data_IF_705720954083
#
_entry.id   IF_705720954083
#
_cell.length_a   1.000
_cell.length_b   1.000
_cell.length_c   1.000
_cell.angle_alpha   90.00
_cell.angle_beta   90.00
_cell.angle_gamma   90.00
#
_symmetry.space_group_name_H-M   'P 1'
#
loop_
_entity.id
_entity.type
_entity.pdbx_description
1 polymer ?
#
# COMPACT_ATOMS: atom_id res chain seq x y z
N UNK A 1 7.11 7.94 -5.34
CA UNK A 1 6.63 6.39 -4.61
C UNK A 1 5.24 6.33 -6.32
N UNK A 2 5.25 5.35 -6.34
CA UNK A 2 3.95 5.22 -7.41
C UNK A 2 3.15 4.48 -6.40
N UNK A 3 1.49 4.38 -7.45
CA UNK A 3 0.39 3.89 -6.64
C UNK A 3 0.64 1.85 -6.69
N UNK A 4 1.66 1.35 -7.59
CA UNK A 4 1.87 0.14 -7.61
C UNK A 4 2.92 0.03 -5.82
N UNK A 5 3.67 0.71 -5.93
CA UNK A 5 4.64 0.65 -4.87
C UNK A 5 4.04 0.49 -3.26
N UNK A 6 2.89 1.56 -3.18
CA UNK A 6 2.10 1.81 -2.08
C UNK A 6 1.18 0.68 -1.77
N UNK A 7 0.67 0.33 -3.21
CA UNK A 7 -0.36 -1.31 -3.02
C UNK A 7 0.03 -2.31 -2.52
N UNK A 8 1.58 -2.60 -3.00
CA UNK A 8 2.31 -3.80 -2.98
C UNK A 8 2.89 -4.07 -1.85
N UNK A 9 3.17 -2.79 -1.05
CA UNK A 9 3.31 -2.40 0.50
C UNK A 9 2.07 -2.72 1.41
N UNK A 10 1.01 -1.82 1.10
CA UNK A 10 -0.70 -2.34 1.77
C UNK A 10 -0.88 -3.71 1.94
N UNK A 11 -0.69 -4.20 0.84
CA UNK A 11 -0.82 -5.75 0.14
C UNK A 11 -0.36 -6.56 1.12
N UNK A 12 0.62 -6.55 1.62
CA UNK A 12 2.00 -6.79 2.18
C UNK A 12 1.17 -7.34 3.51
N UNK A 13 0.76 -5.80 4.12
CA UNK A 13 0.56 -5.70 5.45
C UNK A 13 -1.06 -6.37 5.55
N UNK A 14 -1.42 -7.00 4.50
CA UNK A 14 -2.84 -7.33 4.72
C UNK A 14 -3.91 -6.88 4.18
N UNK A 15 -3.70 -5.14 3.58
CA UNK A 15 -4.43 -4.54 3.45
C UNK A 15 -5.26 -4.71 2.36
N UNK A 16 -6.14 -4.84 1.63
CA UNK A 16 -7.17 -5.55 0.29
C UNK A 16 -7.22 -4.41 -0.57
N UNK A 17 -7.96 -3.03 -0.07
CA UNK A 17 -7.77 -2.00 -1.11
C UNK A 17 -7.20 -0.88 -1.31
N UNK A 18 -7.28 -0.24 -2.43
CA UNK A 18 -5.89 0.82 -2.28
C UNK A 18 -6.64 2.33 -1.89
N UNK A 19 -7.59 2.03 -0.90
CA UNK A 19 -7.49 3.43 -0.09
C UNK A 19 -6.68 2.97 1.24
N UNK A 20 -7.31 1.72 1.80
CA UNK A 20 -6.21 1.15 2.97
C UNK A 20 -4.67 1.15 2.71
N UNK A 21 -4.29 0.92 1.53
CA UNK A 21 -2.64 1.25 1.49
C UNK A 21 -2.27 3.08 1.36
N UNK A 22 -2.91 3.60 0.83
CA UNK A 22 -2.65 4.68 1.05
C UNK A 22 -2.56 5.89 1.79
N UNK A 23 -3.98 5.08 3.20
CA UNK A 23 -3.99 5.98 4.57
C UNK A 23 -2.81 4.65 5.01
N UNK A 24 -2.97 3.68 4.93
CA UNK A 24 -1.09 3.45 5.43
C UNK A 24 0.30 4.08 5.27
N UNK A 25 0.36 4.24 4.14
CA UNK A 25 1.74 4.70 3.36
C UNK A 25 1.72 6.67 3.56
N UNK A 26 0.16 6.69 4.36
CA UNK A 26 0.36 8.13 4.53
C UNK A 26 0.70 8.45 6.03
N UNK A 27 0.19 7.40 6.84
CA UNK A 27 0.36 7.04 8.38
C UNK A 27 2.02 6.95 8.76
N UNK A 28 2.49 6.16 7.93
CA UNK A 28 3.90 5.99 8.18
C UNK A 28 4.67 6.50 7.19
N UNK A 29 4.39 7.39 6.95
CA UNK A 29 5.05 8.32 5.98
C UNK A 29 6.56 9.14 6.69
N UNK A 30 6.19 9.86 7.93
CA UNK A 30 7.29 9.41 8.54
C UNK A 30 8.25 9.04 9.49
N UNK A 31 7.76 7.72 9.11
CA UNK A 31 9.22 6.75 9.62
C UNK A 31 9.47 6.14 8.15
N UNK A 32 9.21 6.26 6.88
CA UNK A 32 9.75 5.54 5.80
C UNK A 32 10.59 6.81 5.03
N UNK A 33 10.50 8.57 5.23
CA UNK A 33 11.32 9.35 4.32
C UNK A 33 11.54 9.96 5.37
N UNK A 34 13.23 10.68 5.26
CA UNK A 34 14.16 11.80 5.24
C UNK A 34 13.52 13.32 4.75
N UNK A 35 12.52 13.62 5.04
CA UNK A 35 12.35 14.88 4.77
C UNK A 35 12.64 15.54 3.59
N UNK A 36 12.17 15.51 2.81
CA UNK A 36 11.88 16.69 1.43
C UNK A 36 10.63 16.91 0.14
N UNK A 37 10.35 15.44 -0.42
CA UNK A 37 9.67 15.39 -1.19
C UNK A 37 7.81 14.73 -0.56
N UNK A 38 8.02 14.87 0.30
CA UNK A 38 5.96 14.47 0.27
C UNK A 38 5.32 14.91 -0.62
N UNK A 39 4.91 15.98 -0.59
CA UNK A 39 3.88 16.67 -1.38
C UNK A 39 4.15 16.43 -3.42
N UNK A 40 5.37 16.26 -3.67
CA UNK A 40 5.46 15.67 -5.11
C UNK A 40 5.22 14.12 -5.07
N UNK A 41 5.98 13.21 -4.25
CA UNK A 41 5.28 11.81 -3.68
C UNK A 41 3.58 11.72 -3.75
N UNK A 42 2.99 12.39 -2.81
CA UNK A 42 1.84 12.35 -2.91
C UNK A 42 0.84 12.83 -3.84
N UNK A 43 1.26 14.02 -4.72
CA UNK A 43 0.49 14.16 -5.69
C UNK A 43 0.47 13.35 -7.14
N UNK A 44 1.62 13.05 -7.46
CA UNK A 44 1.97 11.88 -8.56
C UNK A 44 1.01 10.60 -8.09
N UNK A 45 0.69 10.47 -6.39
CA UNK A 45 0.24 9.27 -6.35
C UNK A 45 -1.39 9.72 -6.35
N UNK A 46 -1.80 10.54 -5.75
CA UNK A 46 -3.62 11.20 -6.29
C UNK A 46 -3.78 11.78 -7.37
N UNK A 47 -2.79 11.69 -8.33
CA UNK A 47 -2.75 11.54 -9.33
C UNK A 47 -3.13 10.28 -10.50
N UNK A 48 -2.23 9.72 -9.81
CA UNK A 48 -2.51 7.96 -10.35
C UNK A 48 -4.25 7.45 -10.15
N UNK A 49 -4.20 7.37 -8.66
CA UNK A 49 -5.93 7.00 -8.33
C UNK A 49 -7.00 8.12 -9.09
N UNK A 50 -6.75 9.22 -9.32
CA UNK A 50 -7.78 9.98 -9.84
C UNK A 50 -7.97 9.46 -11.10
N UNK A 51 -7.09 8.93 -11.88
CA UNK A 51 -7.02 8.18 -13.29
C UNK A 51 -7.72 6.53 -13.45
N UNK A 52 -7.70 5.95 -12.18
CA UNK A 52 -7.99 4.78 -12.21
C UNK A 52 -10.19 5.11 -11.76
N UNK A 53 -9.86 5.67 -10.56
CA UNK A 53 -11.24 5.99 -10.18
C UNK A 53 -11.75 7.81 -10.12
N UNK A 54 -12.71 8.36 -10.34
CA UNK A 54 -12.58 9.77 -10.50
C UNK A 54 -13.49 10.12 -9.50
N UNK A 55 -13.87 9.26 -9.15
CA UNK A 55 -14.59 9.18 -7.57
C UNK A 55 -13.72 8.79 -6.32
N UNK A 56 -12.63 9.07 -6.43
CA UNK A 56 -11.99 8.27 -5.42
C UNK A 56 -12.15 8.83 -3.99
N UNK A 57 -12.47 7.85 -3.17
CA UNK A 57 -13.07 8.02 -1.65
C UNK A 57 -14.50 7.19 -1.49
N UNK A 58 -15.16 7.04 -2.57
CA UNK A 58 -16.53 6.51 -2.51
C UNK A 58 -16.96 5.00 -2.86
N UNK A 59 -15.96 3.91 -2.91
CA UNK A 59 -15.68 3.22 -3.06
C UNK A 59 -14.22 2.07 -2.66
N UNK A 60 -14.38 1.05 -2.09
CA UNK A 60 -13.37 0.37 -1.66
C UNK A 60 -12.63 -0.60 -3.28
N UNK A 61 -11.88 -0.03 -3.70
CA UNK A 61 -11.14 -0.41 -5.04
C UNK A 61 -10.42 -1.44 -4.37
N UNK A 62 -10.42 -3.09 -4.45
CA UNK A 62 -9.97 -4.14 -4.38
C UNK A 62 -8.29 -3.76 -5.12
N UNK A 63 -7.13 -4.04 -4.62
CA UNK A 63 -5.64 -3.91 -5.06
C UNK A 63 -5.69 -4.86 -6.47
N UNK A 64 -6.40 -6.24 -6.20
CA UNK A 64 -6.12 -7.03 -7.08
C UNK A 64 -6.95 -6.82 -8.34
N UNK A 65 -7.86 -5.89 -8.86
CA UNK A 65 -9.01 -5.67 -9.41
C UNK A 65 -7.96 -4.49 -10.55
N UNK A 66 -6.68 -4.42 -10.21
CA UNK A 66 -5.91 -2.80 -11.09
C UNK A 66 -4.68 -3.54 -10.75
N UNK A 67 -3.72 -4.61 -10.01
CA UNK A 67 -2.78 -4.78 -10.33
C UNK A 67 -2.70 -6.26 -9.73
N UNK A 68 -3.58 -7.35 -10.76
CA UNK A 68 -3.82 -8.47 -10.63
C UNK A 68 -2.36 -9.34 -10.36
N UNK A 69 -1.64 -9.19 -10.85
CA UNK A 69 0.02 -9.22 -10.52
C UNK A 69 0.36 -9.43 -9.35
N UNK A 70 -0.12 -8.73 -8.58
CA UNK A 70 0.59 -7.82 -7.36
C UNK A 70 0.65 -9.22 -6.13
N UNK A 71 2.38 -9.36 -5.88
CA UNK A 71 2.76 -10.49 -5.71
C UNK A 71 3.00 -9.56 -3.87
N UNK A 72 2.11 -11.01 -3.01
CA UNK A 72 2.70 -10.96 -1.71
C UNK A 72 4.65 -11.04 -1.24
N UNK A 73 4.88 -9.92 -1.29
CA UNK A 73 6.29 -10.02 -1.03
C UNK A 73 6.99 -9.63 0.24
N UNK A 74 5.99 -10.63 1.47
CA UNK A 74 6.70 -10.42 2.74
C UNK A 74 8.11 -11.16 2.66
N UNK A 75 8.94 -11.11 3.58
CA UNK A 75 9.98 -11.62 3.57
C UNK A 75 9.69 -13.33 4.59
N UNK A 76 9.96 -14.44 4.19
CA UNK A 76 9.66 -15.42 5.24
C UNK A 76 9.59 -15.65 6.31
N UNK A 77 10.60 -14.52 7.21
CA UNK A 77 11.06 -14.50 8.23
C UNK A 77 9.77 -13.80 9.12
N UNK A 78 8.92 -13.14 8.63
CA UNK A 78 7.82 -12.88 8.79
C UNK A 78 6.41 -14.02 9.48
N UNK A 79 6.78 -14.86 8.87
CA UNK A 79 5.92 -16.15 8.54
C UNK A 79 6.24 -17.25 9.87
N UNK A 80 7.23 -17.71 10.22
CA UNK A 80 8.29 -17.86 11.11
C UNK A 80 7.94 -17.48 12.32
N UNK A 81 7.51 -16.29 12.60
CA UNK A 81 7.17 -16.02 13.96
C UNK A 81 5.51 -16.63 14.60
N UNK A 82 4.88 -17.32 13.28
CA UNK A 82 3.46 -17.90 14.16
C UNK A 82 3.49 -19.51 13.96
N UNK A 83 4.50 -20.32 14.24
CA UNK A 83 5.09 -21.71 13.94
C UNK A 83 5.42 -21.92 15.13
N UNK A 84 5.86 -21.00 15.78
CA UNK A 84 7.09 -20.95 16.87
C UNK A 84 6.12 -20.82 18.80
N UNK A 85 6.08 -22.29 19.03
CA UNK A 85 6.15 -22.36 20.70
C UNK A 85 4.00 -22.18 21.08
N UNK A 86 3.43 -23.10 20.51
CA UNK A 86 2.19 -23.56 21.55
C UNK A 86 3.18 -24.49 22.58
N UNK A 87 4.08 -24.84 23.42
CA UNK A 87 3.94 -26.24 24.45
C UNK A 87 4.13 -25.72 25.92
#
# INVERSE_FOLDING_TARGET
MTLKEVCEIGYACGLTTIQEAIFNAELHWDVFTTFNDFDKDFNKLYEECDSIDPEWGKKDILIQSIFPDIHDDFPDFMNDSLEGDCY
#
